data_IF_013069952920
#
_entry.id   IF_013069952920
#
_cell.length_a   1.000
_cell.length_b   1.000
_cell.length_c   1.000
_cell.angle_alpha   90.00
_cell.angle_beta   90.00
_cell.angle_gamma   90.00
#
_symmetry.space_group_name_H-M   'P 1'
#
loop_
_entity.id
_entity.type
_entity.pdbx_description
1 polymer ?
#
# COMPACT_ATOMS: atom_id res chain seq x y z
N UNK A 1 -7.19 -10.11 11.75
CA UNK A 1 -8.74 -10.60 11.27
C UNK A 1 -7.62 -11.23 9.96
N UNK A 2 -6.59 -10.59 9.23
CA UNK A 2 -5.76 -11.06 8.12
C UNK A 2 -5.20 -12.52 8.14
N UNK A 3 -4.51 -12.60 9.47
CA UNK A 3 -3.76 -13.71 9.92
C UNK A 3 -4.81 -15.14 9.82
N UNK A 4 -6.02 -14.83 10.06
CA UNK A 4 -6.75 -16.76 9.62
C UNK A 4 -7.24 -16.78 8.24
N UNK A 5 -7.17 -15.91 7.35
CA UNK A 5 -7.70 -16.02 5.82
C UNK A 5 -6.69 -16.80 4.94
N UNK A 6 -4.90 -16.47 5.18
CA UNK A 6 -4.09 -17.24 4.69
C UNK A 6 -4.28 -18.66 4.73
N UNK A 7 -4.45 -19.55 5.72
CA UNK A 7 -4.94 -20.77 5.32
C UNK A 7 -6.11 -21.35 4.81
N UNK A 8 -7.21 -20.74 4.36
CA UNK A 8 -8.55 -20.39 4.07
C UNK A 8 -8.49 -19.65 2.72
N UNK A 9 -8.05 -19.48 2.18
CA UNK A 9 -7.93 -18.39 0.71
C UNK A 9 -7.77 -19.69 -0.51
N UNK A 10 -9.17 -19.42 -1.15
CA UNK A 10 -9.59 -20.21 -2.03
C UNK A 10 -8.73 -19.11 -3.30
N UNK A 11 -8.14 -19.83 -4.10
CA UNK A 11 -8.28 -19.50 -5.83
C UNK A 11 -9.28 -18.93 -6.39
N UNK A 12 -8.92 -17.43 -6.21
CA UNK A 12 -10.63 -16.93 -6.96
C UNK A 12 -11.26 -15.57 -5.65
N UNK A 13 -10.93 -15.59 -4.18
CA UNK A 13 -10.87 -14.37 -3.20
C UNK A 13 -10.09 -13.37 -3.80
N UNK A 14 -11.01 -12.37 -3.80
CA UNK A 14 -10.22 -11.01 -4.28
C UNK A 14 -10.74 -10.09 -2.96
N UNK A 15 -10.27 -9.79 -2.27
CA UNK A 15 -10.46 -8.64 -1.44
C UNK A 15 -10.37 -6.82 -1.92
N UNK A 16 -12.05 -6.57 -1.23
CA UNK A 16 -11.96 -5.08 -1.69
C UNK A 16 -11.29 -4.45 -1.41
N UNK A 17 -10.62 -4.27 -0.13
CA UNK A 17 -9.30 -3.54 0.74
C UNK A 17 -7.83 -4.03 -0.84
N UNK A 18 -7.45 -5.04 -1.13
CA UNK A 18 -6.61 -5.06 -1.99
C UNK A 18 -6.87 -3.99 -3.57
N UNK A 19 -8.53 -4.28 -3.64
CA UNK A 19 -9.04 -3.27 -5.08
C UNK A 19 -8.69 -2.14 -4.76
N UNK A 20 -8.96 -1.23 -3.74
CA UNK A 20 -9.04 -0.08 -3.40
C UNK A 20 -7.48 0.60 -2.99
N UNK A 21 -6.17 -0.14 -3.60
CA UNK A 21 -4.95 -0.31 -3.52
C UNK A 21 -4.39 0.14 -4.91
N UNK A 22 -4.94 -0.29 -5.77
CA UNK A 22 -4.85 -0.22 -7.20
C UNK A 22 -4.06 1.24 -7.60
N UNK A 23 -4.95 2.16 -6.93
CA UNK A 23 -4.28 3.54 -7.42
C UNK A 23 -3.00 4.19 -6.97
N UNK A 24 -3.09 3.65 -5.50
CA UNK A 24 -1.42 3.24 -4.73
C UNK A 24 -0.19 2.91 -5.15
N UNK A 25 -0.40 1.54 -5.92
CA UNK A 25 0.38 0.59 -6.14
C UNK A 25 0.81 1.14 -7.85
N UNK A 26 0.10 1.52 -8.56
CA UNK A 26 0.01 2.46 -9.87
C UNK A 26 0.79 3.60 -9.63
N UNK A 27 0.74 4.10 -8.64
CA UNK A 27 1.81 5.43 -8.45
C UNK A 27 3.08 5.40 -8.00
N UNK A 28 2.89 4.00 -6.81
CA UNK A 28 4.48 3.99 -6.43
C UNK A 28 5.38 3.16 -7.26
N UNK A 29 4.68 2.07 -8.18
CA UNK A 29 5.81 1.68 -9.65
C UNK A 29 5.85 2.96 -10.40
N UNK A 30 4.97 3.87 -10.77
CA UNK A 30 5.01 4.98 -11.63
C UNK A 30 6.26 5.88 -11.27
N UNK A 31 6.41 6.33 -10.11
CA UNK A 31 7.62 6.52 -9.11
C UNK A 31 9.69 5.52 -9.38
N UNK A 32 8.93 4.33 -8.84
CA UNK A 32 10.31 3.87 -9.17
C UNK A 32 10.53 3.52 -10.81
N UNK A 33 9.58 4.35 -11.63
CA UNK A 33 10.22 3.83 -13.21
C UNK A 33 11.03 4.98 -13.91
N UNK A 34 11.27 6.13 -12.70
CA UNK A 34 12.02 6.91 -12.94
C UNK A 34 13.69 7.24 -12.48
N UNK A 35 13.93 8.02 -12.86
CA UNK A 35 16.01 8.15 -12.64
C UNK A 35 15.89 8.61 -11.36
N UNK A 36 16.68 8.25 -10.02
CA UNK A 36 17.39 7.78 -10.74
C UNK A 36 18.03 6.43 -10.73
N UNK A 37 16.49 5.37 -10.62
CA UNK A 37 16.53 3.79 -10.29
C UNK A 37 17.55 3.43 -9.71
N UNK A 38 17.99 4.38 -8.40
CA UNK A 38 18.07 3.65 -7.06
C UNK A 38 17.64 2.74 -6.44
N UNK A 39 18.42 1.58 -6.04
CA UNK A 39 17.43 0.80 -5.31
C UNK A 39 16.95 1.19 -4.05
N UNK A 40 15.35 1.19 -3.64
CA UNK A 40 14.59 1.26 -2.48
C UNK A 40 15.66 -0.15 -1.40
N UNK A 41 16.20 0.93 -0.19
CA UNK A 41 16.69 0.04 0.82
C UNK A 41 16.05 0.33 1.89
N UNK A 42 14.70 0.99 2.47
CA UNK A 42 13.71 0.87 3.31
C UNK A 42 12.41 1.30 2.60
N UNK A 43 11.46 0.63 3.20
CA UNK A 43 9.69 1.28 3.32
C UNK A 43 9.16 1.65 4.64
N UNK A 44 8.17 2.56 4.27
CA UNK A 44 7.26 2.59 6.00
C UNK A 44 6.05 3.11 5.32
N UNK A 45 5.26 2.39 5.54
CA UNK A 45 3.59 2.64 5.39
C UNK A 45 3.00 2.81 6.82
N UNK A 46 2.24 4.03 6.62
CA UNK A 46 0.98 4.75 7.74
C UNK A 46 -0.03 4.83 7.20
N UNK A 47 -1.36 4.36 8.13
CA UNK A 47 -2.69 3.88 6.93
C UNK A 47 -3.56 3.79 8.73
N UNK A 48 -4.91 3.58 8.20
CA UNK A 48 -6.15 3.42 9.02
C UNK A 48 -5.84 1.88 9.69
N UNK A 49 -6.17 1.65 10.63
CA UNK A 49 -6.36 0.21 10.91
C UNK A 49 -7.81 -0.27 10.71
N UNK A 50 -8.52 0.84 10.67
CA UNK A 50 -10.31 0.18 9.55
C UNK A 50 -10.10 -0.56 8.63
N UNK A 51 -9.75 -0.79 7.89
CA UNK A 51 -9.29 -1.69 6.96
C UNK A 51 -7.83 -2.61 6.65
N UNK A 52 -7.87 -4.10 5.86
CA UNK A 52 -6.92 -4.48 6.01
C UNK A 52 -5.99 -3.80 4.94
N UNK A 53 -6.16 -2.63 3.82
CA UNK A 53 -5.20 -1.96 3.26
C UNK A 53 -4.09 -1.64 3.70
N UNK A 54 -3.64 -1.22 4.44
CA UNK A 54 -2.49 -0.82 5.47
C UNK A 54 -1.48 -2.31 4.96
N UNK A 55 -1.29 -2.97 6.21
CA UNK A 55 -1.00 -4.40 6.30
C UNK A 55 -0.48 -4.60 4.51
N UNK A 56 -1.88 -4.79 3.67
CA UNK A 56 -1.68 -5.51 2.26
C UNK A 56 -0.43 -4.88 1.63
N UNK A 57 -0.66 -3.19 1.53
CA UNK A 57 0.36 -2.23 0.82
C UNK A 57 1.79 -2.47 1.37
N UNK A 58 1.90 -2.69 2.53
CA UNK A 58 3.41 -3.26 3.22
C UNK A 58 3.52 -4.22 2.64
N UNK A 59 3.16 -5.60 2.78
CA UNK A 59 3.22 -6.62 2.21
C UNK A 59 3.26 -7.24 0.79
N UNK A 60 2.80 -6.48 0.13
CA UNK A 60 3.29 -6.17 -1.33
C UNK A 60 4.29 -5.28 -1.79
N UNK A 61 5.01 -4.21 -1.00
CA UNK A 61 5.87 -4.01 -0.81
C UNK A 61 7.17 -4.39 -0.65
N UNK A 62 6.68 -5.33 0.43
CA UNK A 62 7.88 -6.82 1.18
C UNK A 62 8.13 -6.78 0.01
N UNK A 63 7.16 -7.43 -0.82
CA UNK A 63 7.05 -8.71 -1.91
C UNK A 63 7.78 -8.35 -3.22
N UNK A 64 7.47 -6.96 -3.35
CA UNK A 64 8.46 -6.44 -4.59
C UNK A 64 9.85 -6.09 -4.78
N UNK A 65 9.52 -5.53 -3.45
CA UNK A 65 11.05 -4.32 -3.19
C UNK A 65 12.79 -5.30 -2.49
N UNK A 66 12.10 -6.55 -1.88
CA UNK A 66 12.87 -7.53 -1.01
C UNK A 66 13.67 -6.83 0.23
N UNK A 67 13.27 -5.68 0.77
CA UNK A 67 13.61 -5.00 1.81
C UNK A 67 12.56 -4.42 3.31
N UNK A 68 13.32 -4.54 4.44
CA UNK A 68 12.76 -3.93 5.45
C UNK A 68 11.00 -3.08 5.00
N UNK A 69 10.21 -3.17 5.55
CA UNK A 69 8.46 -2.70 5.78
C UNK A 69 8.86 -2.45 7.05
N UNK A 70 8.73 -1.73 7.42
CA UNK A 70 8.05 -1.09 8.73
C UNK A 70 6.21 -0.25 8.47
N UNK A 71 5.82 -0.80 9.32
CA UNK A 71 3.96 -0.39 8.99
C UNK A 71 3.67 -0.16 10.68
N UNK A 72 2.92 0.58 10.44
CA UNK A 72 1.74 1.07 11.92
C UNK A 72 0.38 1.44 11.19
N UNK A 73 -0.53 1.55 12.28
CA UNK A 73 -1.98 2.18 12.13
C UNK A 73 -1.46 3.41 12.74
N UNK A 74 -2.33 4.57 11.85
CA UNK A 74 -2.43 5.31 12.58
C UNK A 74 -3.63 5.38 13.67
N UNK A 75 -4.05 6.11 14.42
CA UNK A 75 -4.82 6.30 15.27
C UNK A 75 -6.00 7.15 14.30
N UNK A 76 -7.56 6.70 15.14
CA UNK A 76 -8.37 7.27 14.08
C UNK A 76 -8.48 9.27 13.96
N UNK A 77 -7.85 9.93 15.40
CA UNK A 77 -7.59 10.85 15.08
C UNK A 77 -6.33 11.75 14.67
N UNK A 78 -5.60 10.60 14.31
CA UNK A 78 -4.43 11.16 12.99
C UNK A 78 -4.70 10.77 11.38
N UNK A 79 -5.27 9.78 11.39
CA UNK A 79 -5.87 9.18 10.06
C UNK A 79 -6.86 8.45 10.40
N UNK A 80 -8.77 8.58 9.96
CA UNK A 80 -9.52 7.87 10.36
C UNK A 80 -9.42 6.42 8.97
N UNK A 81 -9.18 6.86 7.83
CA UNK A 81 -9.24 6.25 6.85
C UNK A 81 -8.20 5.60 5.58
N UNK A 82 -8.60 4.49 5.18
CA UNK A 82 -7.33 4.19 4.19
C UNK A 82 -5.40 4.36 4.26
N UNK A 83 -5.37 4.53 3.37
CA UNK A 83 -3.43 4.72 3.48
C UNK A 83 -3.82 6.02 3.78
N UNK A 84 -2.41 6.79 4.55
CA UNK A 84 -1.92 8.48 4.75
C UNK A 84 -0.99 8.26 3.92
N UNK A 85 0.41 7.76 4.40
CA UNK A 85 1.37 7.57 3.64
C UNK A 85 2.46 6.87 3.46
N UNK A 86 3.13 6.66 1.94
CA UNK A 86 3.99 5.71 2.15
C UNK A 86 5.37 6.84 1.83
N UNK A 87 6.77 6.00 2.32
CA UNK A 87 8.18 6.50 2.36
C UNK A 87 8.97 5.45 1.86
N UNK A 88 10.04 5.70 0.91
CA UNK A 88 10.69 4.39 0.32
C UNK A 88 11.73 5.72 0.76
N UNK A 89 12.80 4.69 1.16
CA UNK A 89 14.39 5.46 1.24
C UNK A 89 14.67 4.71 0.52
N UNK A 90 15.85 5.70 -0.53
CA UNK A 90 16.76 5.85 -1.49
C UNK A 90 18.24 6.33 -0.80
N UNK A 91 19.29 5.87 -1.80
CA UNK A 91 21.16 6.78 -1.02
C UNK A 91 20.64 8.20 -1.15
N UNK A 92 19.86 8.53 -2.39
CA UNK A 92 19.45 9.90 -2.74
C UNK A 92 18.65 10.52 -1.70
N UNK A 93 17.76 9.90 -0.71
CA UNK A 93 17.13 10.11 0.35
C UNK A 93 15.61 9.99 0.09
N UNK A 94 15.13 10.66 0.87
CA UNK A 94 13.34 9.45 0.74
C UNK A 94 12.14 9.99 -0.25
N UNK A 95 11.68 9.20 -0.82
CA UNK A 95 10.70 9.67 -1.98
C UNK A 95 9.55 9.60 -1.00
N UNK A 96 8.60 10.02 -0.50
CA UNK A 96 6.81 10.29 0.15
C UNK A 96 6.20 10.42 -0.39
N UNK A 97 5.05 9.66 -0.78
CA UNK A 97 3.92 10.08 -1.05
C UNK A 97 2.72 10.26 -0.06
N UNK A 98 2.10 11.18 0.33
CA UNK A 98 1.17 11.74 1.36
C UNK A 98 0.14 12.19 1.13
N UNK A 99 -1.05 11.31 1.27
CA UNK A 99 -2.77 11.65 1.57
C UNK A 99 -2.46 13.03 2.17
N UNK A 100 -3.34 14.34 1.42
CA UNK A 100 -3.58 15.82 2.50
C UNK A 100 -5.13 14.91 2.86
N UNK A 101 -5.79 14.54 2.18
CA UNK A 101 -7.52 14.29 2.01
C UNK A 101 -8.09 13.09 2.00
N UNK A 102 -9.22 12.55 1.49
CA UNK A 102 -9.57 11.30 0.45
C UNK A 102 -9.55 11.23 -1.17
N UNK A 103 -9.01 12.83 -1.68
CA UNK A 103 -8.91 12.45 -3.00
C UNK A 103 -7.66 13.08 -3.05
N UNK A 104 -7.06 14.14 -2.37
CA UNK A 104 -5.42 14.64 -2.70
C UNK A 104 -4.36 13.87 -1.92
N UNK A 105 -3.38 13.61 -3.03
CA UNK A 105 -1.15 13.60 -2.34
C UNK A 105 -0.77 14.33 -2.82
N UNK A 106 0.30 14.15 -2.10
CA UNK A 106 1.60 15.22 -2.05
C UNK A 106 2.92 13.92 -2.29
N UNK A 107 3.63 14.22 -3.72
CA UNK A 107 4.59 13.53 -4.01
C UNK A 107 5.87 14.48 -4.04
N UNK A 108 6.65 14.06 -2.64
CA UNK A 108 7.83 14.29 -2.36
C UNK A 108 9.11 13.49 -2.70
N UNK A 109 10.08 14.27 -3.28
CA UNK A 109 11.61 13.68 -3.96
C UNK A 109 12.53 14.71 -4.21
N UNK A 110 13.78 14.15 -3.17
CA UNK A 110 14.96 14.80 -3.10
C UNK A 110 15.17 15.34 -4.63
N UNK A 111 15.60 17.03 -4.65
CA UNK A 111 15.98 17.66 -5.69
C UNK A 111 15.29 17.58 -6.86
N UNK A 112 14.15 17.31 -6.20
CA UNK A 112 12.55 18.22 -7.44
C UNK A 112 11.60 19.00 -6.49
N UNK A 113 10.98 19.57 -7.00
CA UNK A 113 9.61 20.39 -6.76
C UNK A 113 8.38 19.42 -5.80
N UNK A 114 7.71 19.30 -5.21
CA UNK A 114 6.84 18.84 -4.48
C UNK A 114 5.45 18.99 -5.59
N UNK A 115 4.80 17.66 -6.16
CA UNK A 115 3.92 16.84 -7.30
C UNK A 115 2.43 17.35 -6.17
N UNK A 116 1.72 17.99 -6.69
CA UNK A 116 -0.05 17.59 -5.95
C UNK A 116 -0.41 16.44 -7.10
N UNK A 117 -1.07 15.13 -6.61
CA UNK A 117 -1.64 14.04 -6.98
C UNK A 117 -3.01 13.72 -6.95
N UNK A 118 -3.74 13.45 -8.11
CA UNK A 118 -5.18 13.26 -7.33
C UNK A 118 -4.99 11.94 -7.20
N UNK A 119 -5.23 11.77 -6.01
CA UNK A 119 -4.83 10.12 -5.67
C UNK A 119 -6.52 9.89 -5.16
N UNK A 120 -7.62 9.61 -5.81
CA UNK A 120 -9.13 9.34 -4.67
C UNK A 120 -8.74 8.00 -4.15
N UNK A 121 -9.70 7.76 -3.17
CA UNK A 121 -9.88 6.29 -2.67
C UNK A 121 -11.10 6.37 -2.82
N UNK A 122 -10.98 4.71 -3.85
CA UNK A 122 -11.86 4.24 -4.48
C UNK A 122 -13.19 3.66 -2.85
N UNK A 123 -14.41 4.08 -3.63
CA UNK A 123 -15.64 3.68 -3.20
C UNK A 123 -15.75 1.95 -3.26
N UNK A 124 -16.88 1.72 -2.46
CA UNK A 124 -16.86 0.21 -2.42
C UNK A 124 -17.96 0.31 -3.23
N UNK A 125 -18.68 0.94 -4.17
CA UNK A 125 -19.12 0.25 -5.61
C UNK A 125 -17.85 0.45 -6.44
N UNK A 126 -17.29 1.10 -6.43
CA UNK A 126 -16.32 1.32 -7.09
C UNK A 126 -15.29 0.02 -7.49
N UNK A 127 -15.34 -0.66 -6.20
CA UNK A 127 -14.40 -1.93 -5.37
C UNK A 127 -14.88 -3.04 -6.57
N UNK A 128 -16.31 -3.07 -5.95
CA UNK A 128 -17.26 -4.19 -6.52
C UNK A 128 -17.67 -4.16 -8.04
N UNK A 129 -17.38 -3.00 -8.80
CA UNK A 129 -17.50 -2.76 -9.84
C UNK A 129 -16.42 -3.69 -10.53
N UNK A 130 -15.27 -3.20 -10.05
CA UNK A 130 -13.77 -3.63 -10.49
C UNK A 130 -13.84 -5.12 -10.36
N UNK A 131 -14.17 -5.90 -8.94
CA UNK A 131 -14.46 -7.55 -8.52
C UNK A 131 -15.13 -8.02 -9.84
N UNK A 132 -16.51 -7.46 -10.11
CA UNK A 132 -17.21 -8.19 -11.03
C UNK A 132 -16.85 -7.97 -12.55
N UNK A 133 -15.92 -6.87 -12.86
CA UNK A 133 -15.51 -7.26 -14.30
C UNK A 133 -14.23 -8.34 -14.25
N UNK A 134 -13.44 -8.68 -13.15
CA UNK A 134 -11.98 -9.39 -12.76
C UNK A 134 -12.74 -10.38 -12.38
N UNK A 135 -13.26 -11.64 -12.82
CA UNK A 135 -13.63 -12.80 -12.32
C UNK A 135 -12.36 -14.00 -12.07
N UNK A 136 -11.50 -13.69 -12.79
CA UNK A 136 -10.17 -14.40 -12.55
C UNK A 136 -9.62 -14.62 -10.91
N UNK A 137 -8.69 -15.71 -10.64
CA UNK A 137 -7.93 -15.50 -9.54
C UNK A 137 -7.03 -14.40 -9.46
N UNK A 138 -6.82 -13.20 -8.70
CA UNK A 138 -5.99 -12.26 -8.43
C UNK A 138 -4.45 -13.02 -7.84
N UNK A 139 -3.83 -13.45 -8.47
CA UNK A 139 -2.80 -14.26 -8.76
C UNK A 139 -1.35 -13.79 -7.87
N UNK A 140 -1.46 -12.05 -7.72
CA UNK A 140 -0.75 -11.40 -6.97
C UNK A 140 -1.35 -10.90 -5.28
N UNK A 141 -2.63 -10.71 -5.69
CA UNK A 141 -3.09 -11.06 -4.10
C UNK A 141 -2.47 -12.41 -3.31
N UNK A 142 -2.89 -13.37 -3.88
CA UNK A 142 -2.73 -14.80 -3.19
C UNK A 142 -0.90 -14.89 -2.91
N UNK A 143 -0.16 -14.30 -3.30
CA UNK A 143 0.85 -13.99 -2.57
C UNK A 143 1.11 -13.32 -1.96
N UNK A 144 0.30 -11.95 -1.73
CA UNK A 144 0.35 -10.80 -0.59
C UNK A 144 0.39 -11.54 0.81
N UNK A 145 -1.07 -12.12 0.53
CA UNK A 145 -1.60 -12.84 1.42
C UNK A 145 -0.81 -13.84 2.63
N UNK A 146 -0.03 -14.96 1.47
CA UNK A 146 0.60 -15.77 2.15
C UNK A 146 2.01 -15.36 2.19
N UNK A 147 3.17 -15.08 1.28
CA UNK A 147 4.14 -15.11 1.45
C UNK A 147 4.41 -13.47 1.70
N UNK A 148 3.70 -12.54 0.90
CA UNK A 148 4.21 -11.20 1.61
C UNK A 148 4.03 -10.64 2.60
N UNK A 149 2.57 -11.54 3.52
CA UNK A 149 1.75 -11.36 4.64
C UNK A 149 3.20 -11.77 5.66
N UNK A 150 3.74 -13.01 5.65
CA UNK A 150 4.78 -13.73 6.07
C UNK A 150 5.92 -13.18 6.64
N UNK A 151 6.29 -12.44 5.27
CA UNK A 151 7.29 -11.49 5.54
C UNK A 151 7.29 -10.51 6.19
N UNK A 152 6.50 -9.84 6.47
CA UNK A 152 6.04 -8.74 7.29
C UNK A 152 6.51 -9.09 9.27
N UNK A 153 7.15 -8.05 9.35
CA UNK A 153 7.28 -7.81 10.49
C UNK A 153 5.62 -7.53 11.41
N UNK A 154 5.23 -7.44 13.07
CA UNK A 154 4.03 -7.05 13.26
C UNK A 154 4.36 -5.01 13.06
N UNK A 155 3.07 -5.11 13.54
CA UNK A 155 2.70 -3.57 13.09
C UNK A 155 3.36 -2.61 14.05
N UNK A 156 4.14 -1.81 13.91
CA UNK A 156 4.59 -1.14 14.92
C UNK A 156 3.72 -0.29 16.22
N UNK A 157 3.80 -0.68 16.61
CA UNK A 157 2.75 0.24 18.26
C UNK A 157 3.31 1.23 18.13
N UNK A 158 2.53 2.22 18.23
CA UNK A 158 2.40 3.79 18.49
C UNK A 158 1.92 3.14 20.00
N UNK A 159 2.91 3.02 21.18
CA UNK A 159 2.49 2.85 22.69
C UNK A 159 1.59 4.48 22.91
#
# INVERSE_FOLDING_TARGET
>A
RLARLGPNHAPGDTDLAWTRLTHWREQLAAVLDQPPYEPVTAVEVVGSGSSPSTGLLAAWLRLKLDVQVDWRYATPEEWPHGIQRVRLTRASGDIVLERSNDLDATLTQPGQPSHDIVLPRRSLRECLAEELRRLDPDLLYGRVITTGWELLGPAGGTA
#
